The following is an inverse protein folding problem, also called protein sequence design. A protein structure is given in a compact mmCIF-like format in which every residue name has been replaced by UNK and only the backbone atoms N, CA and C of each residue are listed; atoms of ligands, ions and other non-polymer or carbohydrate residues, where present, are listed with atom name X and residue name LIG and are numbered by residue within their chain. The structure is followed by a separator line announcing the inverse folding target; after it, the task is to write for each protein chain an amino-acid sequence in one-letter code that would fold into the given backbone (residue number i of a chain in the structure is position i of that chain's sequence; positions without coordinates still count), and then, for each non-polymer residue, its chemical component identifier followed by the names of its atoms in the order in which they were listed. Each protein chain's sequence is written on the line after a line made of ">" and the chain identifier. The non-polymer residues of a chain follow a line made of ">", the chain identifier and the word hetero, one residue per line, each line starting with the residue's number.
data_IF_232059243926
#
_entry.id   IF_232059243926
#
_cell.length_a   1.000
_cell.length_b   1.000
_cell.length_c   1.000
_cell.angle_alpha   90.00
_cell.angle_beta   90.00
_cell.angle_gamma   90.00
#
_symmetry.space_group_name_H-M   'P 1'
#
loop_
_entity.id
_entity.type
_entity.pdbx_description
1 polymer ?
#
# COMPACT_ATOMS: atom_id res chain seq x y z
N UNK A 1 3.51 -50.68 0.24
CA UNK A 1 3.63 -49.81 -0.57
C UNK A 1 2.65 -48.11 0.15
N UNK A 2 3.69 -47.47 0.46
CA UNK A 2 2.25 -46.32 1.01
C UNK A 2 1.87 -45.68 0.05
N UNK A 3 1.03 -45.50 -0.72
CA UNK A 3 0.09 -45.05 -1.52
C UNK A 3 0.39 -43.23 -1.39
N UNK A 4 1.75 -42.76 -1.59
CA UNK A 4 1.58 -41.39 -1.31
C UNK A 4 0.78 -40.42 -2.27
N UNK A 5 -0.51 -40.50 -1.96
CA UNK A 5 -1.16 -39.48 -2.34
C UNK A 5 -0.20 -38.03 -3.04
N UNK A 6 -0.24 -38.52 -4.60
CA UNK A 6 0.04 -37.17 -5.26
C UNK A 6 -0.30 -36.34 -5.22
N UNK A 7 0.59 -34.44 -4.91
CA UNK A 7 -0.04 -33.74 -5.03
C UNK A 7 -0.43 -32.79 -6.39
N UNK A 8 -0.24 -33.76 -7.22
CA UNK A 8 -0.84 -33.74 -8.59
C UNK A 8 -2.25 -33.94 -8.91
N UNK A 9 -2.79 -35.00 -8.16
CA UNK A 9 -4.47 -35.36 -7.47
C UNK A 9 -5.03 -34.50 -7.01
N UNK A 10 -4.59 -33.86 -6.76
CA UNK A 10 -5.60 -32.84 -5.42
C UNK A 10 -6.65 -31.88 -6.62
N UNK A 11 -7.60 -32.07 -5.93
CA UNK A 11 -8.66 -31.24 -6.70
C UNK A 11 -8.01 -29.90 -6.90
N UNK A 12 -8.29 -28.94 -8.62
CA UNK A 12 -7.84 -27.66 -8.78
C UNK A 12 -8.27 -26.91 -7.73
N UNK A 13 -10.06 -27.10 -7.66
CA UNK A 13 -10.67 -25.43 -6.88
C UNK A 13 -9.68 -25.57 -5.25
N UNK A 14 -9.41 -26.93 -5.23
CA UNK A 14 -8.58 -26.82 -4.05
C UNK A 14 -7.02 -26.23 -3.72
N UNK A 15 -6.17 -26.28 -4.66
CA UNK A 15 -5.21 -26.05 -5.52
C UNK A 15 -5.38 -24.45 -5.97
N UNK A 16 -6.19 -23.53 -6.39
CA UNK A 16 -6.88 -22.66 -6.24
C UNK A 16 -6.79 -21.66 -5.19
N UNK A 17 -7.28 -22.32 -4.33
CA UNK A 17 -7.68 -22.13 -2.87
C UNK A 17 -6.09 -21.45 -2.27
N UNK A 18 -5.55 -22.90 -2.38
CA UNK A 18 -4.31 -22.51 -1.65
C UNK A 18 -3.23 -21.74 -1.96
N UNK A 19 -3.23 -21.67 -3.50
CA UNK A 19 -2.37 -20.78 -4.54
C UNK A 19 -2.90 -19.21 -4.06
N UNK A 20 -3.96 -18.86 -3.77
CA UNK A 20 -4.56 -18.07 -3.53
C UNK A 20 -3.93 -16.81 -2.11
N UNK A 21 -3.30 -17.69 -1.61
CA UNK A 21 -2.97 -17.45 -0.14
C UNK A 21 -1.31 -17.68 -0.09
N UNK A 22 -0.36 -18.20 -1.29
CA UNK A 22 1.02 -18.29 -1.06
C UNK A 22 1.90 -17.16 -1.27
N UNK A 23 1.58 -15.87 -1.72
CA UNK A 23 1.83 -14.68 -2.34
C UNK A 23 2.50 -14.83 -3.57
N UNK A 24 2.49 -13.54 -4.22
CA UNK A 24 2.96 -13.42 -5.20
C UNK A 24 4.47 -14.19 -6.15
N UNK A 25 5.24 -13.82 -5.09
CA UNK A 25 6.58 -14.28 -5.25
C UNK A 25 6.72 -16.01 -6.05
N UNK A 26 5.99 -16.90 -4.83
CA UNK A 26 5.80 -17.87 -4.89
C UNK A 26 5.25 -18.78 -6.15
N UNK A 27 3.71 -17.56 -6.39
CA UNK A 27 2.83 -17.92 -7.37
C UNK A 27 3.69 -18.03 -8.43
N UNK A 28 5.06 -17.01 -9.11
CA UNK A 28 5.86 -16.81 -9.61
C UNK A 28 6.49 -17.76 -10.14
N UNK A 29 7.46 -18.00 -8.93
CA UNK A 29 8.92 -18.67 -9.00
C UNK A 29 9.00 -19.74 -8.43
N UNK A 30 7.75 -20.54 -7.50
CA UNK A 30 7.96 -21.59 -7.10
C UNK A 30 6.96 -22.72 -7.51
N UNK A 31 5.77 -22.48 -7.30
CA UNK A 31 4.32 -23.18 -7.48
C UNK A 31 4.54 -23.31 -8.93
N UNK A 32 4.58 -22.53 -10.08
CA UNK A 32 4.83 -23.17 -11.36
C UNK A 32 5.65 -24.25 -11.78
N UNK A 33 7.18 -24.13 -11.08
CA UNK A 33 8.18 -25.46 -11.86
C UNK A 33 7.89 -26.75 -10.41
N UNK A 34 6.65 -27.11 -9.81
CA UNK A 34 6.63 -28.14 -9.22
C UNK A 34 5.95 -29.39 -10.25
N UNK A 35 5.34 -29.01 -10.38
CA UNK A 35 4.48 -29.79 -12.01
C UNK A 35 3.85 -29.48 -12.47
N UNK A 36 3.11 -29.87 -14.01
CA UNK A 36 2.27 -29.17 -15.25
C UNK A 36 0.56 -29.13 -14.32
N UNK A 37 0.72 -30.24 -13.52
CA UNK A 37 -1.26 -29.69 -13.05
C UNK A 37 -1.07 -27.90 -12.27
N UNK A 38 0.28 -28.07 -11.28
CA UNK A 38 0.24 -26.68 -10.53
C UNK A 38 0.24 -25.80 -11.43
N UNK A 39 1.78 -25.85 -12.57
CA UNK A 39 1.29 -24.73 -13.59
C UNK A 39 0.21 -24.24 -14.06
N UNK A 40 -1.05 -25.04 -14.47
CA UNK A 40 -2.20 -25.21 -15.05
C UNK A 40 -3.23 -24.29 -14.15
N UNK A 41 -3.07 -24.78 -12.86
CA UNK A 41 -3.78 -24.21 -11.61
C UNK A 41 -3.06 -22.40 -11.18
N UNK A 42 -1.90 -22.62 -11.88
CA UNK A 42 -1.26 -21.20 -11.53
C UNK A 42 -2.09 -19.80 -12.15
N UNK A 43 -2.51 -21.17 -13.43
CA UNK A 43 -3.32 -19.68 -14.67
C UNK A 43 -4.87 -19.66 -14.38
N UNK A 44 -5.07 -20.00 -13.10
CA UNK A 44 -6.69 -19.79 -12.71
C UNK A 44 -6.22 -17.55 -12.07
N UNK A 45 -7.22 -16.92 -12.79
CA UNK A 45 -7.24 -15.71 -12.37
C UNK A 45 -7.25 -15.71 -10.46
N UNK A 46 -8.27 -16.20 -10.16
CA UNK A 46 -8.51 -16.54 -8.89
C UNK A 46 -7.19 -16.74 -7.85
N UNK A 47 -6.31 -17.33 -8.48
CA UNK A 47 -4.85 -17.25 -7.62
C UNK A 47 -3.98 -15.77 -7.46
N UNK A 48 -4.51 -14.67 -8.05
CA UNK A 48 -3.76 -13.22 -8.44
C UNK A 48 -5.09 -12.41 -7.81
N UNK A 49 -5.93 -12.70 -6.95
CA UNK A 49 -6.83 -11.66 -6.15
C UNK A 49 -5.94 -10.60 -4.91
N UNK A 50 -4.68 -11.14 -4.82
CA UNK A 50 -3.49 -10.32 -4.38
C UNK A 50 -2.11 -9.88 -4.53
N UNK A 51 -2.31 -8.87 -5.52
CA UNK A 51 -0.80 -8.62 -5.81
C UNK A 51 0.10 -7.22 -4.82
N UNK A 52 0.46 -7.91 -4.04
CA UNK A 52 1.45 -7.13 -3.30
C UNK A 52 3.14 -7.21 -4.15
N UNK A 53 3.39 -6.31 -4.46
CA UNK A 53 4.40 -6.02 -5.73
C UNK A 53 5.71 -5.76 -4.40
N UNK A 54 7.27 -6.52 -4.62
CA UNK A 54 7.93 -6.13 -3.75
C UNK A 54 8.78 -4.86 -3.95
N UNK A 55 9.52 -4.27 -3.07
CA UNK A 55 9.97 -2.84 -3.19
C UNK A 55 10.84 -3.00 -4.16
N UNK A 56 11.08 -2.50 -5.27
CA UNK A 56 11.75 -3.11 -6.33
C UNK A 56 13.02 -2.14 -6.48
N UNK A 57 13.91 -2.17 -5.71
CA UNK A 57 14.97 -0.61 -5.49
C UNK A 57 16.18 -0.91 -6.69
N UNK A 58 15.56 0.55 -7.16
CA UNK A 58 16.59 1.22 -8.24
C UNK A 58 17.82 2.01 -7.47
N UNK A 59 18.46 1.82 -6.88
CA UNK A 59 19.68 2.56 -5.83
C UNK A 59 20.12 3.29 -6.94
N UNK A 60 19.72 4.82 -7.24
CA UNK A 60 20.45 5.43 -7.99
C UNK A 60 22.04 6.07 -7.77
N UNK A 61 22.50 5.02 -7.01
CA UNK A 61 23.88 5.43 -6.66
C UNK A 61 24.63 3.78 -7.16
N UNK A 62 24.22 2.75 -7.67
CA UNK A 62 24.56 1.09 -7.95
C UNK A 62 25.05 1.00 -6.38
N UNK A 63 24.94 0.62 -5.10
CA UNK A 63 25.84 0.32 -4.22
C UNK A 63 24.68 -0.58 -2.90
N UNK A 64 23.65 -1.19 -3.44
CA UNK A 64 23.30 -2.36 -2.60
C UNK A 64 22.61 -3.48 -3.27
N UNK A 65 22.95 -4.56 -4.26
CA UNK A 65 22.86 -5.79 -3.60
C UNK A 65 22.07 -6.88 -3.23
N UNK A 66 21.21 -7.69 -3.97
CA UNK A 66 20.10 -8.10 -3.23
C UNK A 66 18.56 -7.97 -3.48
N UNK A 67 18.36 -7.56 -4.93
CA UNK A 67 16.54 -7.72 -5.50
C UNK A 67 16.51 -8.84 -5.71
N UNK A 68 16.59 -9.75 -4.67
CA UNK A 68 16.75 -11.34 -5.05
C UNK A 68 14.87 -11.95 -5.41
N UNK A 69 14.12 -11.36 -5.81
CA UNK A 69 13.12 -11.46 -6.48
C UNK A 69 13.14 -11.11 -8.28
N UNK A 70 13.64 -9.87 -8.45
CA UNK A 70 13.90 -9.62 -9.77
C UNK A 70 14.88 -10.32 -10.12
N UNK A 71 16.08 -10.50 -9.73
CA UNK A 71 16.98 -11.43 -10.20
C UNK A 71 16.76 -13.00 -10.21
N UNK A 72 16.03 -13.20 -9.63
CA UNK A 72 15.70 -14.54 -9.62
C UNK A 72 14.67 -15.02 -10.89
N UNK A 73 13.73 -13.85 -10.76
CA UNK A 73 12.35 -14.02 -12.28
C UNK A 73 13.43 -13.89 -13.20
N UNK A 74 14.50 -12.72 -13.21
CA UNK A 74 14.87 -12.82 -14.73
C UNK A 74 15.90 -13.55 -15.29
N UNK A 75 16.31 -14.37 -14.08
CA UNK A 75 17.51 -15.75 -14.52
C UNK A 75 16.12 -17.09 -14.70
N UNK A 76 15.10 -17.32 -13.61
CA UNK A 76 14.70 -18.36 -14.14
C UNK A 76 13.71 -18.45 -15.52
N UNK A 77 13.18 -17.38 -15.84
CA UNK A 77 12.48 -16.45 -17.12
C UNK A 77 13.61 -16.61 -17.88
N UNK A 78 15.01 -16.90 -17.96
CA UNK A 78 15.75 -16.16 -19.08
C UNK A 78 15.76 -14.91 -19.66
N UNK A 79 15.14 -13.69 -18.70
CA UNK A 79 15.23 -12.63 -19.64
C UNK A 79 16.32 -11.81 -19.35
N UNK A 80 16.33 -11.17 -20.75
CA UNK A 80 17.59 -9.93 -20.39
C UNK A 80 17.46 -9.10 -19.67
N UNK A 81 18.28 -8.93 -18.76
CA UNK A 81 18.26 -8.18 -17.60
C UNK A 81 18.26 -6.54 -18.13
N UNK A 82 19.28 -5.93 -19.03
CA UNK A 82 18.96 -5.15 -19.74
C UNK A 82 17.65 -4.29 -20.75
N UNK A 83 16.82 -5.44 -20.69
CA UNK A 83 15.65 -5.33 -21.47
C UNK A 83 14.68 -4.89 -20.19
N UNK A 84 14.48 -5.22 -18.84
CA UNK A 84 13.86 -5.47 -18.04
C UNK A 84 13.11 -4.52 -17.96
N UNK A 85 11.95 -4.82 -17.47
CA UNK A 85 11.03 -3.00 -17.45
C UNK A 85 9.98 -3.37 -16.22
N UNK A 86 10.07 -2.39 -15.29
CA UNK A 86 9.29 -2.67 -14.16
C UNK A 86 8.11 -2.57 -14.61
N UNK A 87 7.30 -1.53 -15.30
CA UNK A 87 6.40 -1.35 -15.92
C UNK A 87 6.31 -2.57 -16.56
N UNK A 88 6.69 -3.04 -17.22
CA UNK A 88 6.04 -4.12 -17.97
C UNK A 88 6.16 -5.41 -17.21
N UNK A 89 6.99 -5.47 -16.30
CA UNK A 89 6.66 -6.68 -15.55
C UNK A 89 5.59 -6.72 -14.69
N UNK A 90 5.02 -5.45 -13.70
CA UNK A 90 3.51 -4.78 -13.26
C UNK A 90 2.43 -5.09 -13.87
N UNK A 91 2.51 -4.69 -15.19
CA UNK A 91 1.31 -4.92 -16.06
C UNK A 91 1.46 -6.44 -16.27
N UNK A 92 2.44 -7.11 -16.71
CA UNK A 92 2.27 -8.51 -16.55
C UNK A 92 1.69 -9.22 -15.56
N UNK A 93 2.01 -9.09 -14.74
CA UNK A 93 1.41 -9.40 -13.26
C UNK A 93 -0.02 -9.22 -12.62
N UNK A 94 -0.61 -7.94 -13.04
CA UNK A 94 -2.23 -7.48 -13.06
C UNK A 94 -2.81 -8.70 -14.30
N UNK A 95 -1.89 -8.71 -15.43
CA UNK A 95 -2.93 -8.94 -16.18
C UNK A 95 -3.60 -10.52 -16.33
N UNK A 96 -2.73 -11.21 -15.27
CA UNK A 96 -2.71 -12.66 -14.44
C UNK A 96 -4.11 -12.82 -14.20
N UNK A 97 -4.67 -12.02 -13.11
CA UNK A 97 -5.93 -11.51 -12.26
C UNK A 97 -6.88 -11.45 -13.06
N UNK A 98 -6.85 -11.08 -14.68
CA UNK A 98 -8.25 -10.71 -15.44
C UNK A 98 -9.29 -10.40 -14.61
N UNK A 99 -8.73 -9.25 -13.94
CA UNK A 99 -9.94 -8.17 -13.31
C UNK A 99 -10.60 -8.62 -12.01
N UNK A 100 -9.90 -10.01 -11.96
CA UNK A 100 -10.54 -10.58 -10.06
C UNK A 100 -9.73 -9.88 -8.80
N UNK A 101 -8.73 -8.90 -9.12
CA UNK A 101 -7.83 -8.38 -8.33
C UNK A 101 -8.62 -7.57 -7.36
N UNK A 102 -8.43 -7.98 -5.89
CA UNK A 102 -9.36 -7.09 -4.84
C UNK A 102 -8.11 -6.23 -4.02
N UNK A 103 -6.83 -6.74 -4.10
CA UNK A 103 -5.36 -5.91 -3.41
C UNK A 103 -4.77 -5.43 -4.42
N UNK A 104 -4.01 -4.42 -4.11
CA UNK A 104 -2.83 -4.03 -4.95
C UNK A 104 -2.02 -3.15 -4.24
N UNK A 105 -0.85 -3.74 -3.83
CA UNK A 105 -0.04 -2.84 -3.38
C UNK A 105 1.38 -2.62 -4.27
N UNK A 106 1.54 -1.54 -4.91
CA UNK A 106 2.42 -0.98 -5.72
C UNK A 106 4.21 -0.80 -5.39
N UNK A 107 4.88 -1.02 -5.79
CA UNK A 107 6.21 -0.30 -5.44
C UNK A 107 6.40 1.20 -5.69
N UNK A 108 7.53 1.74 -4.77
CA UNK A 108 7.52 3.01 -5.13
C UNK A 108 8.21 3.44 -6.27
N UNK A 109 8.53 2.50 -7.34
CA UNK A 109 9.17 2.75 -8.49
C UNK A 109 8.23 2.90 -9.74
N UNK A 110 7.06 2.11 -9.52
CA UNK A 110 5.92 1.62 -9.88
C UNK A 110 5.55 3.23 -10.87
N UNK A 111 5.56 3.39 -12.26
CA UNK A 111 5.26 4.31 -12.98
C UNK A 111 3.48 4.40 -13.13
N UNK A 112 3.67 5.67 -13.29
CA UNK A 112 2.26 6.39 -13.53
C UNK A 112 1.34 5.25 -14.94
N UNK A 113 1.68 4.58 -16.02
CA UNK A 113 1.12 4.11 -16.68
C UNK A 113 0.79 2.57 -16.27
N UNK A 114 1.66 1.88 -15.09
CA UNK A 114 1.04 1.08 -14.07
C UNK A 114 0.03 0.88 -13.32
N UNK A 115 -0.31 1.79 -12.73
CA UNK A 115 -1.33 2.45 -12.04
C UNK A 115 -2.92 2.11 -12.87
N UNK A 116 -2.17 3.44 -14.21
CA UNK A 116 -3.64 3.58 -15.30
C UNK A 116 -4.11 2.02 -15.34
N UNK A 117 -3.03 1.27 -15.93
CA UNK A 117 -3.38 -0.31 -16.50
C UNK A 117 -3.74 -0.89 -15.05
N UNK A 118 -3.72 -1.17 -14.05
CA UNK A 118 -4.46 -1.42 -13.12
C UNK A 118 -5.52 -1.02 -12.47
N UNK A 119 -5.96 0.00 -13.08
CA UNK A 119 -7.53 0.57 -12.52
C UNK A 119 -8.11 0.83 -13.77
N UNK A 120 -7.38 0.17 -14.97
CA UNK A 120 -8.44 -0.30 -16.09
C UNK A 120 -8.88 -1.63 -16.03
N UNK A 121 -7.53 -2.59 -15.78
CA UNK A 121 -7.80 -4.02 -15.59
C UNK A 121 -9.01 -4.65 -14.86
N UNK A 122 -8.73 -3.87 -13.44
CA UNK A 122 -9.49 -4.26 -12.00
C UNK A 122 -10.02 -2.98 -11.40
N UNK A 123 -11.65 -3.55 -11.43
CA UNK A 123 -12.29 -2.48 -10.71
C UNK A 123 -12.94 -2.96 -9.32
N UNK A 124 -12.29 -4.04 -9.02
CA UNK A 124 -12.81 -4.50 -7.82
C UNK A 124 -11.97 -4.48 -6.63
N UNK A 125 -11.07 -3.60 -6.63
CA UNK A 125 -9.91 -3.23 -5.56
C UNK A 125 -10.65 -2.75 -4.27
N UNK A 126 -10.67 -3.24 -3.05
CA UNK A 126 -10.51 -3.30 -1.85
C UNK A 126 -9.63 -2.45 -0.95
N UNK A 127 -8.18 -3.15 -1.24
CA UNK A 127 -7.14 -2.21 -0.96
C UNK A 127 -6.51 -1.89 -2.45
N UNK A 128 -5.76 -0.54 -1.54
CA UNK A 128 -4.72 0.11 -2.92
C UNK A 128 -3.66 0.37 -1.74
N UNK A 129 -2.49 0.58 -2.07
CA UNK A 129 -1.15 0.83 -1.53
C UNK A 129 -0.36 1.34 -2.48
N UNK A 130 -0.39 2.58 -2.78
CA UNK A 130 0.96 3.29 -3.73
C UNK A 130 1.59 4.30 -2.75
N UNK A 131 2.44 3.58 -2.18
CA UNK A 131 4.18 4.22 -1.93
C UNK A 131 4.76 5.08 -2.98
N UNK A 132 4.68 6.39 -2.50
CA UNK A 132 5.66 7.18 -2.69
C UNK A 132 7.05 6.79 -3.26
N UNK A 133 7.80 7.26 -3.93
CA UNK A 133 9.06 7.09 -3.61
C UNK A 133 10.02 8.24 -2.81
N UNK A 134 10.27 8.31 -1.78
CA UNK A 134 11.21 9.05 -0.88
C UNK A 134 12.63 8.84 -1.47
N UNK A 135 13.06 9.98 -2.11
CA UNK A 135 14.65 9.46 -2.51
C UNK A 135 15.04 10.61 -3.89
N UNK A 136 16.34 10.93 -2.82
CA UNK A 136 17.43 11.96 -4.15
C UNK A 136 17.68 11.83 -5.20
N UNK A 137 17.12 11.04 -5.94
CA UNK A 137 17.12 11.20 -7.58
C UNK A 137 15.94 12.09 -8.25
N UNK A 138 16.69 13.13 -8.43
CA UNK A 138 15.88 14.22 -9.65
C UNK A 138 14.86 14.24 -10.89
N UNK A 139 15.16 12.35 -11.39
CA UNK A 139 14.52 12.19 -12.47
C UNK A 139 13.01 11.69 -12.27
N UNK A 140 12.92 11.27 -11.47
CA UNK A 140 10.92 10.41 -11.07
C UNK A 140 10.62 11.53 -9.83
N UNK A 141 9.92 12.09 -9.42
CA UNK A 141 9.46 12.53 -8.84
C UNK A 141 7.79 12.89 -9.79
N UNK A 142 7.84 11.58 -10.19
CA UNK A 142 6.59 11.75 -11.40
C UNK A 142 5.16 11.68 -9.96
N UNK A 143 4.36 12.95 -10.21
CA UNK A 143 3.43 13.03 -9.21
C UNK A 143 2.09 12.36 -9.32
N UNK A 144 2.32 11.13 -8.50
CA UNK A 144 1.11 10.00 -8.68
C UNK A 144 -0.30 10.41 -8.38
N UNK A 145 -0.11 11.51 -7.33
CA UNK A 145 -1.19 11.99 -6.80
C UNK A 145 -2.43 12.64 -7.87
N UNK A 146 -1.70 13.21 -9.37
CA UNK A 146 -2.71 13.59 -10.14
C UNK A 146 -3.67 12.19 -10.93
N UNK A 147 -2.86 11.56 -11.05
CA UNK A 147 -3.15 10.15 -11.96
C UNK A 147 -4.26 9.50 -10.87
N UNK A 148 -3.73 9.11 -9.25
CA UNK A 148 -4.55 8.60 -8.31
C UNK A 148 -6.28 9.43 -8.67
N UNK A 149 -6.66 11.02 -9.34
CA UNK A 149 -7.48 11.61 -9.08
C UNK A 149 -8.18 11.36 -10.12
N UNK A 150 -7.46 10.73 -11.52
CA UNK A 150 -7.92 10.39 -12.56
C UNK A 150 -8.49 8.81 -12.57
N UNK A 151 -7.71 7.80 -11.75
CA UNK A 151 -8.60 6.89 -11.51
C UNK A 151 -9.05 5.87 -10.35
N UNK A 152 -9.34 7.05 -9.17
CA UNK A 152 -10.10 6.63 -8.06
C UNK A 152 -11.90 6.31 -8.28
N UNK A 153 -12.18 7.34 -9.60
CA UNK A 153 -13.24 7.21 -9.78
C UNK A 153 -13.89 5.62 -10.07
N UNK A 154 -13.19 4.37 -10.08
CA UNK A 154 -13.06 3.21 -11.03
C UNK A 154 -12.97 2.30 -10.16
N UNK A 155 -12.50 2.72 -8.38
CA UNK A 155 -12.50 2.14 -7.40
C UNK A 155 -13.44 1.78 -6.39
N UNK A 156 -14.61 1.72 -6.88
CA UNK A 156 -16.07 2.03 -6.22
C UNK A 156 -16.55 0.97 -5.02
N UNK A 157 -15.61 -0.34 -4.42
CA UNK A 157 -15.49 -1.10 -3.94
C UNK A 157 -14.18 -0.86 -2.47
N UNK A 158 -13.41 0.01 -2.81
CA UNK A 158 -12.37 0.46 -2.31
C UNK A 158 -12.49 0.71 -0.73
N UNK A 159 -11.78 -0.04 0.57
CA UNK A 159 -12.04 -0.13 1.63
C UNK A 159 -10.94 0.57 2.62
N UNK A 160 -9.75 0.21 1.85
CA UNK A 160 -8.59 0.54 2.54
C UNK A 160 -7.56 1.15 1.55
N UNK A 161 -7.64 2.33 1.74
CA UNK A 161 -6.10 2.96 1.03
C UNK A 161 -4.91 3.50 1.89
N UNK A 162 -3.65 3.20 1.09
CA UNK A 162 -2.73 3.52 1.54
C UNK A 162 -1.47 4.48 0.75
N UNK A 163 -1.34 5.85 0.84
CA UNK A 163 -0.79 6.40 0.31
C UNK A 163 0.74 6.81 0.91
N UNK A 164 1.55 7.17 0.19
CA UNK A 164 3.20 7.47 0.51
C UNK A 164 3.42 9.31 0.99
N UNK A 165 2.21 10.11 0.29
CA UNK A 165 2.51 11.33 0.37
C UNK A 165 0.85 11.98 0.61
N UNK A 166 0.64 13.33 1.30
CA UNK A 166 -0.56 13.77 1.33
C UNK A 166 -0.37 15.16 0.37
N UNK A 167 0.18 15.47 -0.57
CA UNK A 167 0.62 16.16 -1.69
C UNK A 167 -1.17 16.35 -2.40
N UNK A 168 -1.43 17.23 -2.73
CA UNK A 168 -3.18 17.40 -3.23
C UNK A 168 -4.08 16.46 -2.47
N UNK A 169 -3.92 15.71 -1.37
CA UNK A 169 -4.97 15.38 -0.53
C UNK A 169 -6.57 15.20 -0.37
N UNK A 170 -6.45 17.02 -0.28
CA UNK A 170 -7.77 17.32 -0.24
C UNK A 170 -8.43 17.64 -1.36
N UNK A 171 -7.69 17.56 -3.06
CA UNK A 171 -8.24 17.83 -3.71
C UNK A 171 -8.70 16.08 -4.66
N UNK A 172 -7.96 15.51 -3.98
CA UNK A 172 -8.05 13.59 -3.78
C UNK A 172 -9.32 12.95 -2.93
N UNK A 173 -9.41 13.79 -1.83
CA UNK A 173 -10.85 12.93 -0.66
C UNK A 173 -11.98 13.78 -1.27
N UNK A 174 -11.72 14.85 -2.10
CA UNK A 174 -13.64 15.33 -3.04
C UNK A 174 -13.95 13.91 -4.11
N UNK A 175 -13.25 13.58 -4.78
CA UNK A 175 -13.59 12.63 -5.55
C UNK A 175 -13.65 11.09 -4.92
N UNK A 176 -12.98 10.48 -3.30
CA UNK A 176 -13.18 9.91 -3.04
C UNK A 176 -14.80 9.89 -2.16
N UNK A 177 -14.96 10.92 -2.06
CA UNK A 177 -16.44 11.28 -1.42
C UNK A 177 -17.09 10.69 -1.79
N UNK A 178 -16.96 10.87 -3.18
CA UNK A 178 -18.10 10.92 -4.64
C UNK A 178 -18.17 9.17 -4.60
N UNK A 179 -16.90 8.73 -5.36
CA UNK A 179 -16.62 7.44 -5.61
C UNK A 179 -16.64 5.96 -4.82
N UNK A 180 -15.96 5.88 -3.71
CA UNK A 180 -15.50 5.29 -2.91
C UNK A 180 -16.32 5.10 -1.17
N UNK A 181 -17.59 4.81 -1.36
CA UNK A 181 -18.23 4.96 0.03
C UNK A 181 -18.30 3.80 0.88
N UNK A 182 -17.65 2.90 0.55
CA UNK A 182 -17.13 2.24 1.53
C UNK A 182 -15.79 2.09 2.29
N UNK A 183 -15.06 3.56 1.96
CA UNK A 183 -13.67 3.40 2.22
C UNK A 183 -13.76 3.84 4.27
N UNK A 184 -13.20 3.15 4.84
CA UNK A 184 -12.98 2.98 6.14
C UNK A 184 -11.23 2.69 6.94
N UNK A 185 -10.40 2.59 5.64
CA UNK A 185 -9.11 3.01 6.10
C UNK A 185 -8.27 3.58 5.31
N UNK A 186 -7.91 4.92 6.38
CA UNK A 186 -6.77 5.63 5.56
C UNK A 186 -5.70 5.75 5.71
N UNK A 187 -3.75 5.17 5.52
CA UNK A 187 -2.67 5.41 6.01
C UNK A 187 -2.29 6.71 4.95
N UNK A 188 -1.72 7.91 5.40
CA UNK A 188 -1.03 8.57 4.35
C UNK A 188 0.69 8.24 5.16
N UNK A 189 1.82 8.13 4.80
CA UNK A 189 3.43 8.25 5.18
C UNK A 189 3.42 9.50 5.03
N UNK A 190 4.54 10.54 5.87
CA UNK A 190 4.98 11.34 5.16
C UNK A 190 4.04 12.64 5.36
N UNK A 191 2.78 12.46 5.99
CA UNK A 191 2.10 13.78 5.53
C UNK A 191 2.35 15.17 6.19
N UNK A 192 2.53 16.19 5.47
CA UNK A 192 1.72 17.25 5.96
C UNK A 192 -0.07 17.21 5.94
N UNK A 193 -0.24 17.23 7.82
CA UNK A 193 -1.62 17.62 7.36
C UNK A 193 -2.05 19.14 8.40
N UNK A 194 -2.22 20.33 7.45
CA UNK A 194 -2.78 21.49 7.66
C UNK A 194 -4.11 21.51 7.85
N UNK A 195 -4.97 22.38 8.44
CA UNK A 195 -6.41 22.49 8.43
C UNK A 195 -7.04 22.69 7.45
N UNK A 196 -6.73 22.70 5.79
CA UNK A 196 -7.85 22.61 4.92
C UNK A 196 -8.06 20.85 4.69
N UNK A 197 -6.36 20.35 5.07
CA UNK A 197 -6.65 18.92 4.85
C UNK A 197 -7.56 17.96 5.62
N UNK A 198 -7.25 18.71 6.95
CA UNK A 198 -8.03 18.15 7.98
C UNK A 198 -9.53 18.40 7.96
N UNK A 199 -10.02 19.13 7.89
CA UNK A 199 -11.31 19.55 7.59
C UNK A 199 -11.89 18.77 6.05
N UNK A 200 -11.05 18.50 5.33
CA UNK A 200 -11.06 18.04 3.91
C UNK A 200 -11.38 16.18 4.31
N UNK A 201 -10.61 15.89 5.68
CA UNK A 201 -10.47 14.63 6.07
C UNK A 201 -12.23 14.23 6.66
N UNK A 202 -11.81 14.95 7.69
CA UNK A 202 -13.77 15.16 8.20
C UNK A 202 -14.84 15.56 7.26
N UNK A 203 -14.73 15.97 6.57
CA UNK A 203 -15.81 16.01 5.88
C UNK A 203 -15.68 15.14 4.69
N UNK A 204 -14.84 14.30 4.31
CA UNK A 204 -14.92 13.86 3.01
C UNK A 204 -15.04 12.64 3.42
N UNK A 205 -15.03 11.94 4.52
CA UNK A 205 -14.72 10.30 5.35
C UNK A 205 -15.38 10.46 6.49
N UNK A 206 -16.41 10.74 6.47
CA UNK A 206 -17.40 10.29 7.96
C UNK A 206 -17.39 9.38 8.28
N UNK A 207 -17.06 8.20 7.62
CA UNK A 207 -17.77 7.06 7.91
C UNK A 207 -16.08 5.78 8.57
N UNK A 208 -14.92 7.03 8.34
CA UNK A 208 -13.57 6.53 8.40
C UNK A 208 -13.67 6.01 10.15
N UNK A 209 -13.01 4.38 9.88
CA UNK A 209 -12.74 3.81 11.15
C UNK A 209 -11.02 3.77 11.72
N UNK A 210 -10.43 3.90 10.30
CA UNK A 210 -8.87 3.60 10.61
C UNK A 210 -7.94 5.03 9.92
N UNK A 211 -7.37 5.42 10.51
CA UNK A 211 -6.35 6.91 10.07
C UNK A 211 -4.86 6.38 10.59
N UNK A 212 -3.97 6.05 9.71
CA UNK A 212 -2.67 6.36 10.15
C UNK A 212 -1.68 7.38 9.43
N UNK A 213 -1.05 8.52 10.53
CA UNK A 213 -0.22 9.19 10.33
C UNK A 213 0.82 9.05 10.60
N UNK A 214 1.40 7.99 10.48
CA UNK A 214 2.96 8.08 10.92
C UNK A 214 3.83 8.91 10.53
N UNK A 215 4.78 9.66 10.92
CA UNK A 215 6.14 10.77 10.86
C UNK A 215 5.09 11.46 9.75
N UNK A 216 3.81 12.46 10.31
CA UNK A 216 3.77 13.06 9.33
C UNK A 216 3.65 14.88 10.38
N UNK A 217 3.59 15.79 9.88
CA UNK A 217 3.36 17.12 10.42
C UNK A 217 2.42 17.62 10.55
N UNK A 218 1.25 17.54 11.79
CA UNK A 218 0.22 17.94 12.13
C UNK A 218 0.31 18.99 13.00
N UNK A 219 -0.16 20.13 12.80
CA UNK A 219 -0.53 20.90 13.81
C UNK A 219 -1.55 20.55 14.50
N UNK A 220 -1.15 20.78 15.95
CA UNK A 220 -1.90 20.39 17.36
C UNK A 220 -3.57 20.71 17.34
N UNK A 221 -3.95 21.77 16.36
CA UNK A 221 -5.86 22.25 16.38
C UNK A 221 -5.63 21.35 15.12
N UNK A 222 -5.16 21.10 13.86
CA UNK A 222 -5.57 20.32 13.19
C UNK A 222 -5.24 18.77 13.69
N UNK A 223 -4.92 18.10 14.67
CA UNK A 223 -5.25 16.93 15.08
C UNK A 223 -6.54 16.93 15.84
N UNK A 224 -7.04 17.99 16.00
CA UNK A 224 -8.12 18.17 17.30
C UNK A 224 -9.18 18.27 16.31
N UNK A 225 -9.14 18.82 15.17
CA UNK A 225 -10.52 18.73 13.94
C UNK A 225 -10.32 17.50 13.83
N UNK A 226 -9.19 16.49 13.63
CA UNK A 226 -9.53 15.36 13.39
C UNK A 226 -9.76 14.54 14.08
N UNK A 227 -9.76 14.78 15.65
CA UNK A 227 -10.35 13.51 16.80
C UNK A 227 -11.75 14.41 17.30
N UNK A 228 -12.33 15.92 17.04
CA UNK A 228 -13.33 15.89 16.90
C UNK A 228 -14.21 15.51 15.63
N UNK A 229 -13.89 15.22 14.48
CA UNK A 229 -14.67 15.22 13.12
C UNK A 229 -14.90 13.66 12.93
N UNK A 230 -13.98 13.09 13.50
CA UNK A 230 -14.08 11.69 12.82
C UNK A 230 -14.70 10.64 14.01
N UNK A 231 -15.76 10.47 14.33
CA UNK A 231 -16.47 9.85 15.07
C UNK A 231 -16.62 8.42 15.59
N UNK A 232 -16.76 7.66 13.95
CA UNK A 232 -16.36 6.61 14.07
C UNK A 232 -14.91 5.83 14.23
N UNK A 233 -13.99 6.62 14.49
CA UNK A 233 -12.46 6.33 14.37
C UNK A 233 -12.24 5.13 15.62
N UNK A 234 -11.79 3.90 15.26
CA UNK A 234 -11.59 2.99 16.33
C UNK A 234 -10.14 2.59 16.31
N UNK A 235 -9.31 3.20 15.27
CA UNK A 235 -8.03 3.08 15.07
C UNK A 235 -7.52 4.60 14.96
N UNK A 236 -6.36 5.02 15.35
CA UNK A 236 -5.52 6.33 14.79
C UNK A 236 -4.40 6.36 14.97
N UNK A 237 -3.24 6.13 14.43
CA UNK A 237 -1.85 6.39 14.91
C UNK A 237 -1.62 7.04 14.39
N UNK A 238 -1.07 8.08 14.85
CA UNK A 238 0.00 9.90 14.86
C UNK A 238 1.01 9.57 15.68
N UNK A 239 2.15 8.02 15.37
CA UNK A 239 3.14 8.29 16.09
C UNK A 239 4.40 8.82 15.21
N UNK A 240 5.32 9.12 15.72
CA UNK A 240 6.71 10.01 15.31
C UNK A 240 6.52 11.27 14.57
N UNK A 241 4.94 12.08 15.27
CA UNK A 241 4.75 13.47 14.22
C UNK A 241 5.61 14.53 15.00
N UNK A 242 5.44 15.28 13.79
CA UNK A 242 5.60 17.08 14.10
C UNK A 242 4.75 17.81 14.32
N UNK A 243 4.71 18.58 15.36
CA UNK A 243 3.72 19.71 15.68
C UNK A 243 2.64 19.26 16.95
N UNK A 244 2.66 18.47 17.35
CA UNK A 244 2.56 18.10 18.91
C UNK A 244 2.98 16.87 19.72
N UNK A 245 2.79 17.31 21.35
CA UNK A 245 3.61 16.42 22.16
C UNK A 245 2.74 15.20 22.54
N UNK A 246 3.31 13.96 22.57
CA UNK A 246 2.78 12.93 22.98
C UNK A 246 2.12 12.81 24.82
N UNK A 247 2.23 13.91 25.28
CA UNK A 247 1.94 13.92 26.55
C UNK A 247 0.95 14.50 26.78
N UNK A 248 0.38 15.00 25.51
CA UNK A 248 -1.05 16.45 25.40
C UNK A 248 -2.04 15.77 26.05
N UNK A 249 -2.13 16.10 27.15
CA UNK A 249 -3.43 15.39 27.99
C UNK A 249 -5.03 15.67 27.66
N UNK A 250 -5.09 17.25 26.77
CA UNK A 250 -6.33 17.35 25.97
C UNK A 250 -6.50 16.56 24.82
N UNK A 251 -5.33 16.25 24.17
CA UNK A 251 -5.54 15.51 23.13
C UNK A 251 -5.89 13.94 23.83
N UNK A 252 -5.39 13.45 24.68
CA UNK A 252 -5.41 12.44 25.05
C UNK A 252 -6.81 11.61 25.67
N UNK A 253 -7.02 13.14 25.95
CA UNK A 253 -9.18 13.04 26.71
C UNK A 253 -9.91 12.87 25.42
N UNK A 254 -9.50 13.89 23.96
CA UNK A 254 -10.53 13.86 23.00
C UNK A 254 -10.15 12.56 22.28
N UNK A 255 -9.07 11.61 22.27
CA UNK A 255 -9.23 10.42 21.76
C UNK A 255 -9.35 9.21 22.54
N UNK A 256 -10.37 9.50 24.09
CA UNK A 256 -10.38 8.42 24.70
C UNK A 256 -11.58 7.70 24.44
N UNK A 257 -11.92 8.11 23.37
CA UNK A 257 -13.38 7.09 22.52
C UNK A 257 -12.29 6.16 21.54
N UNK A 258 -11.50 6.48 21.07
CA UNK A 258 -10.45 5.27 20.18
C UNK A 258 -10.40 4.44 20.73
N UNK A 259 -10.50 3.12 20.38
CA UNK A 259 -9.75 1.79 20.92
C UNK A 259 -8.44 1.44 21.06
N UNK A 260 -7.70 2.30 19.91
CA UNK A 260 -6.46 2.13 19.37
C UNK A 260 -5.49 3.54 19.14
N UNK A 261 -5.32 4.06 20.11
CA UNK A 261 -4.96 5.67 20.05
C UNK A 261 -3.41 5.52 19.89
N UNK A 262 -2.54 5.77 19.32
CA UNK A 262 -1.11 5.84 19.47
C UNK A 262 -0.77 7.30 19.14
N UNK A 263 0.22 7.91 19.69
CA UNK A 263 0.99 9.36 19.72
C UNK A 263 2.27 9.48 19.93
N UNK A 264 3.04 8.17 20.10
CA UNK A 264 3.83 7.90 20.31
C UNK A 264 5.38 7.96 20.04
N UNK A 265 6.33 8.57 20.03
CA UNK A 265 7.21 9.73 19.70
C UNK A 265 6.65 10.94 19.07
N UNK A 266 5.53 11.43 18.88
CA UNK A 266 5.31 12.70 18.58
C UNK A 266 6.09 13.88 19.34
N UNK A 267 6.34 14.81 18.79
CA UNK A 267 7.01 16.06 19.12
C UNK A 267 6.63 17.38 19.16
N UNK A 268 6.77 18.34 19.38
CA UNK A 268 6.33 19.64 19.22
C UNK A 268 7.55 20.63 17.63
N UNK A 269 8.49 19.66 18.08
CA UNK A 269 9.53 20.47 16.62
C UNK A 269 10.70 19.22 16.73
N UNK A 270 10.77 19.28 15.65
CA UNK A 270 12.06 18.81 14.79
C UNK A 270 13.34 18.88 15.63
N UNK A 271 13.78 18.18 16.26
CA UNK A 271 14.88 18.32 16.79
C UNK A 271 16.29 17.49 16.66
N UNK A 272 16.24 17.31 15.31
CA UNK A 272 17.18 16.21 14.36
C UNK A 272 17.80 17.21 13.56
N UNK A 273 18.28 18.48 13.66
CA UNK A 273 19.60 18.74 12.80
C UNK A 273 20.48 18.79 13.76
N UNK A 274 21.42 17.95 13.77
CA UNK A 274 22.91 17.92 13.82
C UNK A 274 23.66 16.23 13.49
N UNK A 275 23.04 15.20 13.12
CA UNK A 275 23.58 14.27 12.79
C UNK A 275 22.71 13.45 12.00
N UNK A 276 23.16 14.09 10.31
CA UNK A 276 22.67 13.08 9.33
C UNK A 276 23.12 12.33 8.82
N UNK A 277 23.64 11.22 9.22
CA UNK A 277 23.67 9.64 8.84
C UNK A 277 22.58 9.30 8.00
N UNK A 278 22.58 8.97 6.78
CA UNK A 278 21.71 8.89 5.95
C UNK A 278 21.15 7.47 5.80
N UNK A 279 20.73 6.91 6.84
CA UNK A 279 20.12 5.39 6.74
C UNK A 279 18.65 6.01 6.95
N UNK A 280 17.99 5.72 5.60
CA UNK A 280 16.29 5.75 5.39
C UNK A 280 16.33 3.97 5.96
N UNK A 281 15.33 3.97 7.05
CA UNK A 281 15.20 2.61 7.90
C UNK A 281 13.80 2.75 6.73
N UNK A 282 13.86 1.45 6.34
CA UNK A 282 12.85 0.53 5.83
C UNK A 282 11.30 0.85 6.25
N UNK A 283 10.03 1.66 4.99
CA UNK A 283 8.95 1.71 6.07
C UNK A 283 8.10 0.10 6.38
N UNK A 284 8.28 0.32 8.01
CA UNK A 284 8.08 -0.74 8.26
C UNK A 284 6.24 -0.50 8.28
N UNK A 285 5.63 -0.39 7.11
CA UNK A 285 4.09 -0.72 7.56
C UNK A 285 3.94 -1.84 7.48
N UNK A 286 2.82 -1.70 9.32
CA UNK A 286 2.90 -2.94 9.76
C UNK A 286 1.92 -3.57 9.41
N UNK A 287 2.38 -4.72 8.58
CA UNK A 287 1.14 -5.86 8.66
C UNK A 287 0.69 -6.38 9.58
N UNK A 288 -0.56 -5.42 9.72
CA UNK A 288 -1.80 -5.91 10.55
C UNK A 288 -2.63 -7.00 10.02
N UNK A 289 -2.03 -8.28 10.28
CA UNK A 289 -2.61 -9.51 9.64
C UNK A 289 -4.55 -9.16 10.04
N UNK A 290 -4.88 -8.51 9.76
CA UNK A 290 -6.66 -8.27 9.94
C UNK A 290 -7.36 -7.98 8.28
N UNK A 291 -7.16 -9.14 7.51
CA UNK A 291 -7.79 -9.51 6.39
C UNK A 291 -8.47 -11.08 6.49
N UNK A 292 -8.95 -10.91 7.69
CA UNK A 292 -10.01 -11.91 7.71
C UNK A 292 -10.84 -11.31 8.94
N UNK A 293 -12.01 -10.71 8.44
CA UNK A 293 -13.46 -11.09 8.89
C UNK A 293 -14.62 -10.83 7.99
#
# INVERSE_FOLDING_TARGET
>A
MDDQRRWEELDVDCLVSIFGRVGMESLLLDVPFVCKSWYKATLNPSCWQSLIFPELTTDPFGFNLEDTFIERFVNEYRLDESRFSATAFIKFVISRSKGKATALRLSRCASEDALKYAADDCHLFSWVSCPNGSGIAPRFSENKSSIIQEVIGKWTHLEWLVLGSSYNLENFLGQICIHCKDLSRLSVANAYIGKDTAVAIVSSLPKLKQLILKKANIGRDDLVTLLQGCKELVHLDVSDCIGFNEEDEEISKLASHIANFSSKGSTLFDYDDDDFDGTFYLDEVVYDGYGSN
#
